data_IF_446543358043
#
_entry.id   IF_446543358043
#
_cell.length_a   1.000
_cell.length_b   1.000
_cell.length_c   1.000
_cell.angle_alpha   90.00
_cell.angle_beta   90.00
_cell.angle_gamma   90.00
#
_symmetry.space_group_name_H-M   'P 1'
#
loop_
_entity.id
_entity.type
_entity.pdbx_description
1 polymer ?
#
# COMPACT_ATOMS: atom_id res chain seq x y z
N UNK A 1 10.36 -4.34 32.54
CA UNK A 1 12.04 -4.26 32.38
C UNK A 1 12.57 -5.39 31.42
N UNK A 2 12.58 -5.09 30.11
CA UNK A 2 12.87 -5.97 28.95
C UNK A 2 14.34 -5.47 28.30
N UNK A 3 15.48 -6.11 28.13
CA UNK A 3 16.66 -5.40 27.58
C UNK A 3 16.62 -6.45 26.24
N UNK A 4 16.62 -5.39 25.28
CA UNK A 4 16.92 -6.08 23.97
C UNK A 4 18.36 -6.30 23.61
N UNK A 5 19.23 -7.43 23.69
CA UNK A 5 20.21 -7.52 23.22
C UNK A 5 20.93 -8.31 21.58
N UNK A 6 20.85 -7.39 21.10
CA UNK A 6 22.25 -7.65 19.68
C UNK A 6 22.31 -9.30 19.57
N UNK A 7 21.58 -9.22 18.11
CA UNK A 7 22.43 -10.03 17.22
C UNK A 7 21.64 -9.69 15.96
N UNK A 8 22.35 -9.15 14.80
CA UNK A 8 23.26 -9.29 13.65
C UNK A 8 22.97 -8.19 12.82
N UNK A 9 23.99 -7.67 12.33
CA UNK A 9 24.35 -6.92 11.25
C UNK A 9 25.24 -7.96 9.55
N UNK A 10 25.35 -9.23 10.34
CA UNK A 10 26.23 -10.09 9.38
C UNK A 10 25.46 -10.99 8.54
N UNK A 11 23.91 -10.95 8.51
CA UNK A 11 23.30 -11.57 7.46
C UNK A 11 22.85 -11.06 6.80
N UNK A 12 23.11 -9.72 6.66
CA UNK A 12 22.00 -8.67 5.68
C UNK A 12 23.07 -8.55 4.42
N UNK A 13 24.22 -8.35 4.52
CA UNK A 13 24.98 -8.45 3.46
C UNK A 13 25.44 -9.24 2.74
N UNK A 14 25.62 -10.71 3.04
CA UNK A 14 25.68 -11.76 2.41
C UNK A 14 24.59 -12.34 1.56
N UNK A 15 23.38 -12.16 2.18
CA UNK A 15 22.01 -12.19 1.85
C UNK A 15 21.11 -11.77 0.28
N UNK A 16 22.28 -10.07 0.61
CA UNK A 16 21.75 -9.51 -0.72
C UNK A 16 22.22 -9.20 -2.00
N UNK A 17 23.79 -10.09 -1.81
CA UNK A 17 24.80 -10.27 -3.32
C UNK A 17 24.26 -11.77 -3.77
N UNK A 18 23.97 -12.62 -3.15
CA UNK A 18 23.42 -13.76 -3.93
C UNK A 18 22.25 -14.00 -4.14
N UNK A 19 21.16 -12.28 -4.24
CA UNK A 19 19.91 -12.34 -4.27
C UNK A 19 20.08 -11.30 -5.26
N UNK A 20 20.61 -10.39 -5.09
CA UNK A 20 21.14 -9.28 -5.89
C UNK A 20 21.58 -10.02 -7.68
N UNK A 21 22.62 -10.86 -7.35
CA UNK A 21 22.81 -12.10 -8.95
C UNK A 21 22.07 -12.59 -9.68
N UNK A 22 20.62 -13.65 -9.11
CA UNK A 22 20.03 -14.04 -8.85
C UNK A 22 18.70 -13.52 -9.69
N UNK A 23 18.64 -12.02 -8.60
CA UNK A 23 18.03 -11.13 -9.08
C UNK A 23 17.94 -10.47 -10.75
N UNK A 24 19.16 -10.05 -10.88
CA UNK A 24 19.68 -9.83 -11.96
C UNK A 24 19.79 -10.62 -13.61
N UNK A 25 19.87 -12.24 -12.77
CA UNK A 25 19.69 -13.14 -14.16
C UNK A 25 18.43 -13.12 -14.90
N UNK A 26 17.57 -13.18 -13.94
CA UNK A 26 16.12 -13.20 -13.90
C UNK A 26 15.63 -11.76 -14.48
N UNK A 27 15.83 -10.97 -14.09
CA UNK A 27 15.90 -9.85 -15.37
C UNK A 27 16.16 -9.43 -16.36
N UNK A 28 17.60 -9.84 -16.70
CA UNK A 28 18.04 -10.07 -17.96
C UNK A 28 17.60 -11.14 -19.01
N UNK A 29 16.80 -12.49 -18.16
CA UNK A 29 15.76 -13.39 -19.13
C UNK A 29 14.73 -12.33 -19.54
N UNK A 30 14.11 -11.82 -18.53
CA UNK A 30 12.70 -11.55 -18.61
C UNK A 30 12.85 -9.89 -19.96
N UNK A 31 13.75 -9.07 -19.47
CA UNK A 31 14.18 -8.15 -20.56
C UNK A 31 15.03 -8.30 -21.61
N UNK A 32 15.45 -9.73 -22.06
CA UNK A 32 15.79 -10.04 -23.13
C UNK A 32 14.66 -10.01 -24.58
N UNK A 33 13.87 -9.35 -24.67
CA UNK A 33 13.55 -9.00 -26.06
C UNK A 33 13.32 -7.64 -25.90
N UNK A 34 14.04 -6.62 -25.23
CA UNK A 34 14.84 -5.37 -25.17
C UNK A 34 15.82 -5.22 -25.64
N UNK A 35 16.79 -6.57 -24.97
CA UNK A 35 18.14 -6.01 -25.64
C UNK A 35 18.48 -7.11 -26.90
N UNK A 36 17.74 -7.02 -28.00
CA UNK A 36 17.56 -7.20 -29.74
C UNK A 36 16.74 -6.16 -29.96
N UNK A 37 16.67 -4.92 -29.37
CA UNK A 37 16.56 -3.78 -30.34
C UNK A 37 16.73 -2.54 -29.80
N UNK A 38 16.91 -1.16 -31.22
CA UNK A 38 17.98 -0.63 -30.36
C UNK A 38 17.33 0.32 -29.41
N UNK A 39 17.57 1.07 -28.36
CA UNK A 39 17.18 2.07 -27.37
C UNK A 39 15.81 2.98 -28.64
N UNK A 40 14.91 3.60 -28.21
CA UNK A 40 14.56 4.74 -28.48
C UNK A 40 13.90 4.45 -29.80
N UNK A 41 13.97 2.99 -30.74
CA UNK A 41 13.69 3.07 -32.16
C UNK A 41 11.82 2.64 -31.94
N UNK A 42 10.80 2.41 -32.86
CA UNK A 42 9.97 2.33 -32.77
C UNK A 42 9.01 1.36 -32.31
N UNK A 43 10.01 -0.05 -32.62
CA UNK A 43 9.86 -1.56 -31.65
C UNK A 43 9.99 -1.39 -30.41
N UNK A 44 10.67 -0.69 -30.15
CA UNK A 44 11.49 -0.52 -28.87
C UNK A 44 10.24 0.19 -27.51
N UNK A 45 9.94 1.69 -28.39
CA UNK A 45 8.73 1.95 -27.54
C UNK A 45 7.44 1.22 -27.76
N UNK A 46 7.17 0.88 -28.88
CA UNK A 46 6.05 0.48 -28.65
C UNK A 46 6.13 -1.32 -27.90
N UNK A 47 6.74 -2.39 -28.17
CA UNK A 47 7.40 -2.96 -26.50
C UNK A 47 7.13 -2.07 -25.40
N UNK A 48 7.65 -1.38 -25.05
CA UNK A 48 7.69 -0.65 -23.71
C UNK A 48 6.16 -0.66 -23.59
N UNK A 49 5.19 -0.13 -24.00
CA UNK A 49 3.80 0.55 -24.36
C UNK A 49 3.11 -0.83 -24.24
N UNK A 50 3.50 -1.88 -24.73
CA UNK A 50 2.89 -2.81 -24.62
C UNK A 50 2.72 -3.84 -23.44
N UNK A 51 3.45 -3.67 -22.55
CA UNK A 51 2.99 -4.27 -21.51
C UNK A 51 3.71 -6.02 -21.50
N UNK A 52 3.68 -6.44 -22.62
CA UNK A 52 3.74 -8.22 -23.05
C UNK A 52 5.53 -8.55 -22.51
N UNK A 53 6.45 -7.73 -21.94
CA UNK A 53 7.89 -8.55 -21.61
C UNK A 53 7.04 -9.21 -20.04
N UNK A 54 6.37 -8.37 -19.23
CA UNK A 54 5.69 -8.88 -18.24
C UNK A 54 4.76 -10.18 -17.95
N UNK A 55 3.72 -9.22 -19.07
CA UNK A 55 2.65 -10.09 -19.28
C UNK A 55 3.33 -12.02 -19.68
N UNK A 56 3.79 -11.94 -20.56
CA UNK A 56 4.67 -13.33 -21.27
C UNK A 56 5.46 -13.85 -20.09
N UNK A 57 5.74 -13.55 -19.48
CA UNK A 57 6.60 -13.83 -18.60
C UNK A 57 5.81 -14.68 -17.22
N UNK A 58 4.87 -13.72 -16.42
CA UNK A 58 4.17 -13.76 -15.11
C UNK A 58 2.67 -14.54 -15.76
N UNK A 59 2.02 -14.31 -17.05
CA UNK A 59 1.23 -14.34 -17.22
C UNK A 59 0.27 -14.64 -16.40
N UNK A 60 -0.47 -12.85 -16.21
CA UNK A 60 -1.85 -13.19 -15.63
C UNK A 60 -2.92 -13.85 -15.09
N UNK A 61 -2.92 -14.09 -16.20
CA UNK A 61 -4.17 -15.29 -16.31
C UNK A 61 -3.99 -16.65 -16.17
N UNK A 62 -2.56 -16.83 -15.91
CA UNK A 62 -2.50 -18.13 -15.68
C UNK A 62 -2.48 -18.38 -14.11
N UNK A 63 -3.48 -19.35 -13.70
CA UNK A 63 -3.84 -19.30 -12.23
C UNK A 63 -2.91 -20.70 -11.53
N UNK A 64 -2.27 -21.22 -12.49
CA UNK A 64 -1.68 -22.95 -12.31
C UNK A 64 -0.56 -22.55 -11.02
N UNK A 65 0.42 -21.00 -11.24
CA UNK A 65 1.06 -21.54 -10.46
C UNK A 65 1.21 -20.78 -8.93
N UNK A 66 -0.36 -19.90 -8.95
CA UNK A 66 -0.84 -19.78 -7.63
C UNK A 66 -1.61 -20.88 -6.87
N UNK A 67 -2.35 -21.90 -7.71
CA UNK A 67 -3.15 -22.97 -7.04
C UNK A 67 -1.76 -24.02 -6.79
N UNK A 68 -0.53 -24.25 -7.44
CA UNK A 68 0.61 -24.90 -6.77
C UNK A 68 0.71 -24.77 -5.67
N UNK A 69 1.18 -22.88 -5.67
CA UNK A 69 1.97 -22.46 -4.04
C UNK A 69 0.46 -22.47 -2.94
N UNK A 70 -0.50 -22.14 -2.70
CA UNK A 70 -1.60 -22.64 -2.40
C UNK A 70 -1.49 -23.66 -1.85
N UNK A 71 -1.47 -25.10 -2.54
CA UNK A 71 -1.73 -26.45 -2.15
C UNK A 71 -0.41 -26.56 -1.47
N UNK A 72 0.96 -25.83 -1.84
CA UNK A 72 2.76 -26.40 -0.91
C UNK A 72 1.78 -25.35 0.52
N UNK A 73 1.30 -24.27 1.31
CA UNK A 73 1.14 -23.98 1.69
C UNK A 73 -0.26 -23.81 2.53
N UNK A 74 -0.72 -25.17 2.28
CA UNK A 74 -2.40 -25.26 2.65
C UNK A 74 -2.47 -25.44 3.85
N UNK A 75 -1.51 -25.81 4.94
CA UNK A 75 -1.52 -25.85 6.77
C UNK A 75 -1.73 -24.40 7.22
N UNK A 76 -0.96 -23.41 6.37
CA UNK A 76 -0.70 -22.16 6.74
C UNK A 76 -1.92 -21.30 6.11
N UNK A 77 -2.70 -21.32 5.39
CA UNK A 77 -3.93 -21.14 4.83
C UNK A 77 -4.97 -21.34 5.51
N UNK A 78 -5.12 -23.09 5.87
CA UNK A 78 -6.09 -23.45 6.98
C UNK A 78 -5.61 -22.47 8.31
N UNK A 79 -4.56 -21.86 8.92
CA UNK A 79 -4.51 -21.56 10.05
C UNK A 79 -4.95 -20.45 10.11
N UNK A 80 -4.63 -19.38 8.65
CA UNK A 80 -5.02 -18.17 8.82
C UNK A 80 -6.64 -18.16 8.42
N UNK A 81 -7.17 -19.17 8.27
CA UNK A 81 -8.57 -18.97 7.82
C UNK A 81 -9.68 -19.56 9.38
N UNK A 82 -8.50 -20.34 10.41
CA UNK A 82 -9.18 -20.17 11.39
C UNK A 82 -9.20 -18.93 12.29
N UNK A 83 -8.07 -18.48 12.24
CA UNK A 83 -7.86 -17.29 12.94
C UNK A 83 -8.92 -16.06 12.44
N UNK A 84 -9.23 -16.52 11.13
CA UNK A 84 -10.21 -15.03 10.37
C UNK A 84 -11.85 -15.47 11.10
N UNK A 85 -11.87 -16.75 11.09
CA UNK A 85 -13.44 -17.46 11.47
C UNK A 85 -12.90 -17.33 13.03
N UNK A 86 -12.09 -17.28 14.14
CA UNK A 86 -12.34 -16.59 15.48
C UNK A 86 -12.46 -14.87 15.56
N UNK A 87 -11.78 -14.15 14.90
CA UNK A 87 -12.39 -12.82 14.71
C UNK A 87 -13.69 -12.56 14.61
N UNK A 88 -14.39 -13.27 13.75
CA UNK A 88 -15.43 -12.79 13.10
C UNK A 88 -16.25 -13.45 14.58
N UNK A 89 -16.32 -14.60 14.81
CA UNK A 89 -16.85 -15.23 16.04
C UNK A 89 -17.30 -14.43 17.06
N UNK A 90 -15.41 -13.85 17.88
CA UNK A 90 -15.73 -12.90 18.82
C UNK A 90 -15.72 -11.70 18.80
N UNK A 91 -16.20 -10.78 17.25
CA UNK A 91 -16.63 -9.86 17.39
C UNK A 91 -15.28 -8.98 17.86
N UNK A 92 -14.03 -9.28 16.99
CA UNK A 92 -12.66 -8.57 17.23
C UNK A 92 -12.45 -8.08 15.97
N UNK A 93 -12.83 -7.95 15.00
CA UNK A 93 -12.52 -8.05 13.57
C UNK A 93 -12.59 -6.26 13.45
N UNK A 94 -13.68 -5.58 13.67
CA UNK A 94 -13.30 -3.88 13.72
C UNK A 94 -12.50 -3.77 14.58
N UNK A 95 -12.76 -4.12 15.96
CA UNK A 95 -11.79 -3.57 16.63
C UNK A 95 -10.07 -3.88 16.83
N UNK A 96 -9.67 -4.84 16.30
CA UNK A 96 -8.26 -5.16 15.80
C UNK A 96 -8.35 -4.42 14.56
N UNK A 97 -8.94 -4.47 13.46
CA UNK A 97 -8.31 -3.31 12.36
C UNK A 97 -8.42 -1.97 12.17
N UNK A 98 -9.24 -1.55 13.34
CA UNK A 98 -8.64 -0.45 13.70
C UNK A 98 -8.24 0.10 14.54
N UNK A 99 -7.71 -1.08 15.31
CA UNK A 99 -5.99 -0.55 16.04
C UNK A 99 -4.66 -0.77 15.03
N UNK A 100 -4.80 -1.30 14.17
CA UNK A 100 -3.69 -1.75 13.30
C UNK A 100 -3.94 -0.74 12.31
N UNK A 101 -4.87 -0.07 11.79
CA UNK A 101 -4.79 0.71 10.72
C UNK A 101 -4.08 1.83 11.03
N UNK A 102 -2.92 2.51 11.98
CA UNK A 102 -2.27 3.66 12.28
C UNK A 102 -1.10 2.64 11.97
N UNK A 103 -0.80 1.85 12.47
CA UNK A 103 0.28 1.27 12.21
C UNK A 103 0.53 0.39 11.06
N UNK A 104 -0.13 0.17 10.32
CA UNK A 104 -0.48 -0.07 8.86
C UNK A 104 -0.10 0.95 7.94
N UNK A 105 -0.21 1.86 8.18
CA UNK A 105 -0.43 3.13 7.36
C UNK A 105 1.10 3.87 7.49
N UNK A 106 1.50 3.97 8.92
CA UNK A 106 3.25 3.69 8.99
C UNK A 106 3.80 3.39 7.73
N UNK A 107 3.95 2.01 8.15
CA UNK A 107 4.64 0.85 7.72
C UNK A 107 4.48 0.64 6.48
N UNK A 108 3.72 1.06 5.83
CA UNK A 108 2.93 1.20 4.43
C UNK A 108 4.33 2.38 3.57
N UNK A 109 4.01 3.41 4.44
CA UNK A 109 5.01 4.59 4.09
C UNK A 109 6.39 4.42 4.21
N UNK A 110 6.54 4.30 5.12
CA UNK A 110 7.86 3.52 5.60
C UNK A 110 8.81 2.39 4.65
N UNK A 111 7.94 1.43 4.33
CA UNK A 111 8.62 0.71 2.71
C UNK A 111 9.02 1.30 1.81
N UNK A 112 8.21 2.39 1.32
CA UNK A 112 8.44 3.38 0.40
C UNK A 112 9.63 4.34 0.80
N UNK A 113 10.12 4.52 1.66
CA UNK A 113 11.30 5.96 1.91
C UNK A 113 10.74 6.59 3.15
N UNK A 114 9.39 6.40 3.47
CA UNK A 114 9.37 7.62 4.23
C UNK A 114 9.95 7.65 5.87
N UNK A 115 10.45 8.48 6.11
CA UNK A 115 11.23 8.52 7.46
C UNK A 115 10.89 9.02 8.58
N UNK A 116 9.64 9.49 8.53
CA UNK A 116 8.54 9.16 9.90
C UNK A 116 8.93 8.17 10.80
N UNK A 117 8.82 8.74 11.91
CA UNK A 117 9.16 7.54 12.86
C UNK A 117 7.00 6.85 13.37
N UNK A 118 6.79 5.91 13.79
CA UNK A 118 5.98 5.30 14.36
C UNK A 118 4.98 6.60 15.03
N UNK A 119 5.57 6.99 16.33
CA UNK A 119 5.24 8.29 17.00
C UNK A 119 4.63 9.34 16.16
N UNK A 120 5.34 9.67 15.05
CA UNK A 120 4.78 11.04 14.52
C UNK A 120 3.39 10.21 13.22
N UNK A 121 3.19 9.13 13.34
CA UNK A 121 2.05 8.73 12.75
C UNK A 121 0.87 8.81 13.73
N UNK A 122 1.11 8.16 15.16
CA UNK A 122 0.09 8.76 16.23
C UNK A 122 -0.24 9.90 15.93
N UNK A 123 0.47 11.09 15.90
CA UNK A 123 0.53 12.63 16.49
C UNK A 123 -0.66 13.01 15.23
N UNK A 124 -0.41 12.92 14.07
CA UNK A 124 -0.83 12.77 13.18
C UNK A 124 -2.51 12.48 12.67
N UNK A 125 -2.40 11.07 13.48
CA UNK A 125 -4.07 10.36 13.56
C UNK A 125 -4.57 11.05 14.85
N UNK A 126 -3.90 11.38 15.68
CA UNK A 126 -4.90 12.04 16.60
C UNK A 126 -5.30 13.52 16.29
N UNK A 127 -4.99 14.07 15.64
CA UNK A 127 -4.65 15.59 15.12
C UNK A 127 -6.11 15.30 13.81
N UNK A 128 -6.46 14.49 13.06
CA UNK A 128 -6.77 14.13 12.34
C UNK A 128 -8.41 13.99 12.73
N UNK A 129 -8.14 12.45 13.63
CA UNK A 129 -8.94 12.88 14.49
C UNK A 129 -9.90 13.72 15.31
N UNK A 130 -9.81 14.93 15.35
CA UNK A 130 -10.09 15.70 16.34
C UNK A 130 -10.31 16.70 15.43
N UNK A 131 -9.80 17.29 14.60
CA UNK A 131 -10.64 18.37 13.20
C UNK A 131 -10.79 17.87 12.12
N UNK A 132 -10.52 16.55 11.80
CA UNK A 132 -10.90 16.43 10.10
C UNK A 132 -11.98 15.54 10.79
N UNK A 133 -11.81 14.34 10.66
CA UNK A 133 -12.84 12.49 11.05
C UNK A 133 -13.72 13.40 11.95
N UNK A 134 -13.43 14.46 12.94
CA UNK A 134 -14.90 14.99 13.45
C UNK A 134 -15.60 16.66 13.16
N UNK A 135 -14.90 16.78 12.08
CA UNK A 135 -16.19 17.68 10.68
C UNK A 135 -16.93 17.36 9.95
N UNK A 136 -16.23 15.70 9.46
CA UNK A 136 -16.60 14.82 8.69
C UNK A 136 -17.62 14.44 9.62
N UNK A 137 -18.02 13.71 11.25
CA UNK A 137 -18.89 13.15 11.92
C UNK A 137 -20.20 13.59 11.98
N UNK A 138 -20.22 14.42 11.33
CA UNK A 138 -22.08 15.42 11.00
C UNK A 138 -22.69 13.72 10.34
N UNK A 139 -22.50 12.40 10.56
CA UNK A 139 -22.53 11.18 9.80
C UNK A 139 -22.41 10.82 8.04
N UNK A 140 -21.40 12.16 7.95
CA UNK A 140 -20.72 11.66 6.83
C UNK A 140 -20.08 10.85 6.21
N UNK A 141 -19.02 10.88 7.16
CA UNK A 141 -18.06 10.11 7.16
C UNK A 141 -17.25 8.65 6.88
N UNK A 142 -17.96 8.12 7.45
CA UNK A 142 -18.38 6.95 7.14
C UNK A 142 -19.46 5.95 5.83
N UNK A 143 -20.04 7.36 5.36
CA UNK A 143 -20.69 7.16 4.02
C UNK A 143 -20.05 8.02 2.66
N UNK A 144 -19.43 8.37 3.05
CA UNK A 144 -18.26 9.12 1.85
C UNK A 144 -17.94 7.93 1.04
N UNK A 145 -18.05 7.72 -0.35
CA UNK A 145 -17.36 7.04 -0.94
C UNK A 145 -15.81 7.73 -1.58
N UNK A 146 -14.91 6.72 -1.67
CA UNK A 146 -13.92 7.28 -2.28
C UNK A 146 -13.94 8.53 -3.33
N UNK A 147 -14.63 8.27 -4.16
CA UNK A 147 -14.53 9.14 -4.98
C UNK A 147 -15.10 10.69 -4.64
N UNK A 148 -16.11 10.82 -3.17
CA UNK A 148 -16.29 11.79 -2.57
C UNK A 148 -15.59 12.16 -1.51
N UNK A 149 -14.79 11.36 -1.14
CA UNK A 149 -13.52 12.04 -0.32
C UNK A 149 -11.76 12.45 -1.18
N UNK A 150 -11.79 12.10 -2.21
CA UNK A 150 -10.65 12.27 -3.56
C UNK A 150 -11.44 14.53 -4.17
N UNK A 151 -12.53 14.31 -3.23
CA UNK A 151 -13.08 16.26 -3.27
C UNK A 151 -12.76 16.94 -2.28
N UNK A 152 -12.57 16.36 -1.33
CA UNK A 152 -12.20 17.00 0.34
C UNK A 152 -11.10 17.74 -0.14
N UNK A 153 -10.73 18.89 0.81
CA UNK A 153 -9.87 19.52 0.95
C UNK A 153 -9.23 18.78 2.19
N UNK A 154 -7.62 18.73 2.38
CA UNK A 154 -7.29 17.49 3.42
C UNK A 154 -6.51 18.69 4.44
N UNK A 155 -6.26 18.65 5.45
CA UNK A 155 -5.92 19.47 6.58
C UNK A 155 -4.17 19.34 5.76
N UNK A 156 -3.81 21.01 6.07
CA UNK A 156 -2.34 20.92 5.34
C UNK A 156 -1.37 20.24 6.41
N UNK A 157 0.07 20.13 5.71
CA UNK A 157 0.49 19.17 6.38
C UNK A 157 1.29 19.54 7.54
N UNK A 158 1.71 20.78 7.32
CA UNK A 158 2.30 21.32 8.44
C UNK A 158 1.31 21.61 9.65
N UNK A 159 0.21 21.81 9.46
CA UNK A 159 -1.14 21.61 10.64
C UNK A 159 -0.99 20.45 11.24
N UNK A 160 -0.57 19.38 11.02
CA UNK A 160 -0.72 18.07 11.60
C UNK A 160 0.49 17.56 12.27
N UNK A 161 1.64 18.45 11.70
CA UNK A 161 2.91 17.82 12.54
C UNK A 161 4.24 18.99 12.32
N UNK A 162 4.35 19.72 12.92
CA UNK A 162 4.78 21.23 12.57
C UNK A 162 6.07 20.84 12.98
N UNK A 163 7.33 21.53 11.42
CA UNK A 163 8.67 21.46 11.63
C UNK A 163 9.16 20.23 10.90
N UNK A 164 8.37 18.96 10.88
CA UNK A 164 8.81 18.32 9.77
C UNK A 164 8.31 18.54 8.23
N UNK A 165 9.26 17.88 7.06
CA UNK A 165 9.12 18.09 5.90
C UNK A 165 7.10 17.89 5.65
N UNK A 166 7.27 19.08 4.49
CA UNK A 166 5.63 18.62 4.48
C UNK A 166 4.95 17.68 3.52
N UNK A 167 6.18 16.75 2.11
CA UNK A 167 5.79 15.99 1.64
C UNK A 167 5.65 14.77 2.40
N UNK A 168 6.57 14.47 3.35
CA UNK A 168 6.68 13.30 4.30
C UNK A 168 4.91 13.30 4.75
N UNK A 169 4.92 14.24 5.51
CA UNK A 169 3.55 14.42 6.15
C UNK A 169 2.45 14.08 5.39
N UNK A 170 2.42 14.58 4.38
CA UNK A 170 1.68 14.49 3.42
C UNK A 170 1.08 12.92 3.01
N UNK A 171 1.95 12.26 2.85
CA UNK A 171 1.86 10.93 2.47
C UNK A 171 1.47 10.25 3.51
N UNK A 172 2.19 10.45 4.83
CA UNK A 172 1.21 9.56 5.85
C UNK A 172 0.01 9.92 6.58
N UNK A 173 -0.44 11.57 5.90
CA UNK A 173 -1.77 12.11 6.38
C UNK A 173 -2.58 11.15 5.73
N UNK A 174 -2.49 11.00 4.07
CA UNK A 174 -2.98 10.67 2.67
C UNK A 174 -3.25 8.64 3.26
N UNK A 175 -2.33 8.37 3.28
CA UNK A 175 -2.02 6.74 3.70
C UNK A 175 -3.29 6.72 4.97
N UNK A 176 -2.92 7.60 6.29
CA UNK A 176 -3.91 7.31 7.16
C UNK A 176 -5.37 7.53 6.87
N UNK A 177 -5.74 8.43 6.38
CA UNK A 177 -7.34 8.98 5.35
C UNK A 177 -7.95 7.46 5.09
N UNK A 178 -6.91 7.26 3.84
CA UNK A 178 -7.41 6.42 2.52
C UNK A 178 -7.45 4.98 3.39
N UNK A 179 -6.77 4.51 3.95
CA UNK A 179 -6.53 3.38 5.11
C UNK A 179 -7.64 3.24 6.09
N UNK A 180 -8.23 4.43 6.81
CA UNK A 180 -9.19 4.51 7.65
C UNK A 180 -11.04 4.26 6.73
N UNK A 181 -10.89 5.04 5.79
CA UNK A 181 -11.57 5.25 4.88
C UNK A 181 -11.96 3.63 4.35
N UNK A 182 -11.01 2.68 3.54
CA UNK A 182 -11.24 1.26 2.79
C UNK A 182 -11.51 0.72 3.92
N UNK A 183 -11.58 0.77 5.16
CA UNK A 183 -11.33 0.02 6.35
C UNK A 183 -13.08 -0.02 6.53
N UNK A 184 -13.31 1.40 6.63
CA UNK A 184 -14.72 1.77 7.25
C UNK A 184 -15.81 0.88 5.80
N UNK A 185 -15.30 1.12 5.03
CA UNK A 185 -15.70 0.72 3.64
C UNK A 185 -16.08 -0.78 3.55
N UNK A 186 -14.89 -1.43 3.62
CA UNK A 186 -15.09 -3.06 4.03
C UNK A 186 -15.88 -3.44 4.66
N UNK A 187 -16.11 -2.88 6.18
CA UNK A 187 -16.98 -3.19 7.11
C UNK A 187 -18.30 -3.39 6.63
N UNK A 188 -18.72 -2.00 5.95
CA UNK A 188 -19.93 -2.05 5.54
C UNK A 188 -20.63 -2.45 4.25
N UNK A 189 -19.63 -2.92 3.48
CA UNK A 189 -19.67 -3.64 2.33
C UNK A 189 -19.28 -5.46 2.46
N UNK A 190 -19.72 -6.12 3.51
CA UNK A 190 -18.89 -7.66 3.40
C UNK A 190 -19.56 -8.68 2.25
N UNK A 191 -18.20 -9.11 1.78
CA UNK A 191 -18.25 -10.54 0.70
C UNK A 191 -18.91 -9.45 -0.54
N UNK A 192 -18.02 -8.37 -0.79
CA UNK A 192 -18.04 -7.43 -2.06
C UNK A 192 -16.76 -8.02 -3.07
N UNK A 193 -16.87 -7.69 -4.37
CA UNK A 193 -15.41 -7.70 -5.14
C UNK A 193 -14.54 -6.96 -4.90
N UNK A 194 -14.18 -6.11 -3.65
CA UNK A 194 -13.23 -5.30 -3.48
C UNK A 194 -13.63 -3.95 -4.42
N UNK A 195 -12.85 -3.37 -4.63
CA UNK A 195 -12.86 -1.95 -5.29
C UNK A 195 -12.99 -2.22 -6.53
N UNK A 196 -13.93 -1.08 -7.42
CA UNK A 196 -14.00 -0.62 -8.90
C UNK A 196 -12.81 0.16 -9.54
N UNK A 197 -12.37 -0.40 -10.74
CA UNK A 197 -11.26 0.50 -11.10
C UNK A 197 -11.35 2.25 -11.16
N UNK A 198 -12.88 2.60 -10.95
CA UNK A 198 -12.84 4.06 -10.83
C UNK A 198 -13.00 4.72 -9.12
N UNK A 199 -13.19 3.29 -7.99
CA UNK A 199 -12.68 3.30 -6.66
C UNK A 199 -11.38 3.47 -6.78
N UNK A 200 -10.32 2.57 -7.71
CA UNK A 200 -9.15 2.69 -7.15
C UNK A 200 -8.25 3.75 -8.05
N UNK A 201 -8.83 4.69 -8.95
CA UNK A 201 -8.86 5.21 -9.44
C UNK A 201 -8.75 6.37 -8.36
N UNK A 202 -9.81 6.94 -7.43
CA UNK A 202 -9.85 7.63 -6.74
C UNK A 202 -9.03 7.13 -5.47
N UNK A 203 -9.01 6.38 -5.16
CA UNK A 203 -8.43 5.79 -3.73
C UNK A 203 -6.42 6.73 -4.34
N UNK A 204 -6.10 6.23 -5.53
CA UNK A 204 -4.56 6.92 -5.97
C UNK A 204 -4.62 8.04 -5.99
N UNK A 205 -5.79 9.06 -6.46
CA UNK A 205 -5.53 10.10 -6.69
C UNK A 205 -5.35 10.84 -4.70
N UNK A 206 -6.28 9.95 -4.10
CA UNK A 206 -6.62 10.02 -2.23
C UNK A 206 -4.70 9.67 -2.32
N UNK A 207 -4.06 8.95 -2.36
CA UNK A 207 -2.78 8.55 -1.58
C UNK A 207 -1.74 10.51 -2.18
N UNK A 208 -1.91 10.64 -3.46
CA UNK A 208 -0.73 11.67 -4.03
C UNK A 208 -1.33 13.16 -3.54
N UNK A 209 -2.28 13.52 -3.03
CA UNK A 209 -2.79 15.03 -2.69
C UNK A 209 -1.42 15.76 -1.60
N UNK A 210 -1.10 16.48 -2.70
CA UNK A 210 -0.22 17.29 -1.76
C UNK A 210 1.27 16.60 -1.60
N UNK A 211 1.65 15.80 -2.22
CA UNK A 211 2.72 14.92 -2.22
C UNK A 211 3.63 15.27 -3.04
N UNK A 212 5.12 15.00 -3.52
CA UNK A 212 5.95 15.08 -4.36
C UNK A 212 5.95 14.14 -5.62
N UNK A 213 4.63 13.38 -6.00
CA UNK A 213 4.54 12.73 -6.88
C UNK A 213 3.16 13.12 -7.64
N UNK A 214 2.62 14.22 -7.46
CA UNK A 214 1.69 14.84 -7.71
C UNK A 214 1.28 15.02 -9.20
N UNK A 215 2.64 15.51 -9.81
CA UNK A 215 3.15 16.01 -11.02
C UNK A 215 3.32 14.78 -12.07
N UNK A 216 3.69 13.12 -11.77
CA UNK A 216 3.39 12.01 -12.50
C UNK A 216 2.17 12.20 -12.55
N UNK A 217 0.87 12.09 -11.92
CA UNK A 217 -0.18 11.70 -12.15
C UNK A 217 -0.99 12.93 -13.07
N UNK A 218 0.03 13.78 -13.35
CA UNK A 218 -0.91 15.37 -14.42
C UNK A 218 0.06 14.73 -15.35
N UNK A 219 0.56 14.03 -16.15
CA UNK A 219 1.07 13.71 -17.19
C UNK A 219 0.32 12.16 -17.76
N UNK A 220 -0.34 11.81 -17.40
CA UNK A 220 -1.52 10.70 -17.67
C UNK A 220 -3.21 10.98 -17.70
#
# INVERSE_FOLDING_TARGET
>A
MFRPAFIRPLVQACSKSATAAARNELLKRIYKPFAELVPGSPEYIALAHSGRVWEDFHNPFDIEPYLEVQSKMKEQLDTIDAWKAFLVQHRLKEKLTNALTNEYAHQSTAIEGNPLFIGDSVIIEDNLAKDFFQSLKSGRYKSLNLNELAKISFPHPQSLLPGKDHYQIAEMRNHLIASKSTTDTAFTKPGTAGLTLEEIHALSKILLIDTESVELYRLG
#
